data_IF_178058127761
#
_entry.id   IF_178058127761
#
_cell.length_a   1.000
_cell.length_b   1.000
_cell.length_c   1.000
_cell.angle_alpha   90.00
_cell.angle_beta   90.00
_cell.angle_gamma   90.00
#
_symmetry.space_group_name_H-M   'P 1'
#
loop_
_entity.id
_entity.type
_entity.pdbx_description
1 polymer ?
#
# COMPACT_ATOMS: atom_id res chain seq x y z
N UNK A 1 37.13 -27.13 -54.72
CA UNK A 1 35.40 -26.56 -54.98
C UNK A 1 34.56 -27.21 -54.05
N UNK A 2 34.93 -28.23 -53.17
CA UNK A 2 33.93 -29.18 -52.34
C UNK A 2 34.10 -28.36 -50.69
N UNK A 3 34.70 -27.49 -50.60
CA UNK A 3 34.89 -26.53 -49.47
C UNK A 3 34.67 -25.26 -48.90
N UNK A 4 33.96 -24.41 -50.32
CA UNK A 4 32.79 -23.54 -50.52
C UNK A 4 31.55 -23.88 -49.95
N UNK A 5 31.07 -24.90 -50.36
CA UNK A 5 29.86 -25.45 -50.93
C UNK A 5 28.91 -25.80 -49.13
N UNK A 6 30.03 -26.32 -48.37
CA UNK A 6 29.61 -26.28 -46.78
C UNK A 6 29.56 -25.39 -46.40
N UNK A 7 30.14 -24.23 -46.40
CA UNK A 7 30.04 -22.99 -45.55
C UNK A 7 28.75 -22.45 -45.70
N UNK A 8 28.34 -22.20 -47.67
CA UNK A 8 27.12 -21.60 -47.47
C UNK A 8 26.22 -21.91 -47.17
N UNK A 9 25.87 -23.57 -47.55
CA UNK A 9 25.53 -23.76 -46.08
C UNK A 9 24.45 -23.74 -44.98
N UNK A 10 25.58 -23.44 -43.97
CA UNK A 10 25.66 -23.56 -42.79
C UNK A 10 25.12 -22.22 -42.65
N UNK A 11 25.70 -21.06 -43.39
CA UNK A 11 25.19 -19.44 -43.67
C UNK A 11 23.77 -19.44 -43.82
N UNK A 12 23.14 -20.52 -44.59
CA UNK A 12 21.64 -19.93 -45.10
C UNK A 12 20.86 -20.92 -43.74
N UNK A 13 21.51 -22.04 -43.08
CA UNK A 13 20.83 -22.43 -41.98
C UNK A 13 20.59 -21.74 -40.74
N UNK A 14 21.47 -20.77 -40.43
CA UNK A 14 21.46 -20.14 -39.54
C UNK A 14 20.62 -19.01 -39.59
N UNK A 15 19.78 -18.66 -41.06
CA UNK A 15 19.12 -17.62 -40.87
C UNK A 15 17.95 -18.21 -41.33
N UNK A 16 18.01 -19.59 -40.95
CA UNK A 16 16.13 -20.26 -41.03
C UNK A 16 16.03 -20.72 -40.06
N UNK A 17 16.50 -20.67 -38.47
CA UNK A 17 16.11 -20.80 -37.61
C UNK A 17 15.94 -19.27 -37.00
N UNK A 18 15.84 -18.25 -37.40
CA UNK A 18 15.55 -16.34 -37.06
C UNK A 18 13.52 -16.79 -37.34
N UNK A 19 13.09 -18.24 -37.83
CA UNK A 19 11.86 -18.51 -37.89
C UNK A 19 11.19 -17.84 -37.08
N UNK A 20 10.26 -16.40 -36.36
CA UNK A 20 9.26 -15.78 -35.64
C UNK A 20 9.35 -15.83 -34.67
N UNK A 21 10.35 -16.03 -33.81
CA UNK A 21 10.44 -16.49 -31.83
C UNK A 21 9.86 -14.76 -31.83
N UNK A 22 9.19 -14.45 -31.18
CA UNK A 22 8.76 -12.86 -31.38
C UNK A 22 10.32 -12.38 -30.62
N UNK A 23 10.69 -10.90 -30.77
CA UNK A 23 11.49 -10.49 -30.09
C UNK A 23 11.08 -10.22 -28.38
N UNK A 24 12.36 -10.04 -27.73
CA UNK A 24 11.94 -10.14 -25.92
C UNK A 24 10.73 -9.07 -25.94
N UNK A 25 10.99 -8.09 -26.31
CA UNK A 25 10.04 -7.21 -26.38
C UNK A 25 8.90 -7.55 -26.45
N UNK A 26 8.39 -7.81 -27.82
CA UNK A 26 6.94 -8.45 -28.65
C UNK A 26 6.78 -9.33 -27.22
N UNK A 27 7.21 -10.86 -26.87
CA UNK A 27 7.10 -12.04 -26.06
C UNK A 27 6.75 -11.05 -24.38
N UNK A 28 7.54 -10.08 -24.53
CA UNK A 28 7.11 -9.06 -23.19
C UNK A 28 5.90 -8.48 -23.03
N UNK A 29 5.54 -8.01 -24.34
CA UNK A 29 4.53 -6.79 -24.05
C UNK A 29 3.33 -7.91 -24.66
N UNK A 30 3.53 -8.48 -25.05
CA UNK A 30 2.37 -9.96 -25.22
C UNK A 30 1.66 -10.63 -23.91
N UNK A 31 2.86 -10.90 -22.90
CA UNK A 31 2.55 -11.37 -21.45
C UNK A 31 1.69 -10.01 -20.46
N UNK A 32 2.07 -9.04 -20.65
CA UNK A 32 2.13 -8.16 -20.23
C UNK A 32 0.38 -7.51 -20.68
N UNK A 33 -0.26 -7.85 -21.98
CA UNK A 33 -1.38 -7.76 -22.21
C UNK A 33 -2.64 -8.65 -21.55
N UNK A 34 -1.82 -9.65 -21.86
CA UNK A 34 -2.36 -11.07 -21.21
C UNK A 34 -3.01 -10.86 -20.00
N UNK A 35 -2.16 -10.27 -19.24
CA UNK A 35 -2.25 -10.32 -17.87
C UNK A 35 -3.17 -9.06 -17.35
N UNK A 36 -3.15 -8.35 -18.05
CA UNK A 36 -3.92 -6.75 -17.96
C UNK A 36 -5.12 -7.04 -18.57
N UNK A 37 -5.67 -7.85 -19.40
CA UNK A 37 -6.98 -8.38 -19.87
C UNK A 37 -7.79 -9.19 -18.88
N UNK A 38 -6.71 -10.04 -18.10
CA UNK A 38 -7.44 -10.54 -17.40
C UNK A 38 -8.26 -10.18 -16.45
N UNK A 39 -9.80 -10.17 -16.64
CA UNK A 39 -10.85 -9.55 -16.05
C UNK A 39 -11.26 -10.28 -14.32
N UNK A 40 -10.40 -11.77 -14.59
CA UNK A 40 -10.50 -12.58 -13.29
C UNK A 40 -9.08 -13.00 -13.32
N UNK A 41 -8.72 -12.81 -11.47
CA UNK A 41 -7.53 -13.17 -11.70
C UNK A 41 -7.26 -13.18 -10.21
N UNK A 42 -5.94 -13.99 -9.12
CA UNK A 42 -5.51 -13.82 -8.16
C UNK A 42 -4.15 -14.53 -7.96
N UNK A 43 -3.64 -13.54 -7.12
CA UNK A 43 -2.14 -13.88 -6.82
C UNK A 43 -1.47 -13.28 -5.43
N UNK A 44 -1.03 -14.63 -5.03
CA UNK A 44 -0.11 -14.06 -3.81
C UNK A 44 1.01 -13.23 -3.73
N UNK A 45 1.18 -12.49 -3.09
CA UNK A 45 2.73 -11.32 -3.31
C UNK A 45 3.19 -11.86 -1.99
N UNK A 46 4.49 -11.78 -2.48
CA UNK A 46 5.89 -11.43 -1.78
C UNK A 46 6.52 -10.42 -1.33
N UNK A 47 6.44 -9.44 -0.42
CA UNK A 47 6.93 -7.78 -0.50
C UNK A 47 8.13 -8.17 0.30
N UNK A 48 9.40 -7.62 -0.24
CA UNK A 48 10.41 -8.02 0.92
C UNK A 48 11.49 -6.98 0.63
N UNK A 49 11.96 -5.79 1.68
CA UNK A 49 12.68 -4.39 1.56
C UNK A 49 14.02 -5.58 1.88
N UNK A 50 14.85 -5.44 0.78
CA UNK A 50 15.97 -6.13 0.37
C UNK A 50 17.11 -5.58 0.86
N UNK A 51 17.03 -4.03 1.26
CA UNK A 51 18.10 -2.98 2.07
C UNK A 51 17.39 -1.97 2.04
N UNK A 52 18.02 -1.23 3.14
CA UNK A 52 17.82 0.26 3.26
C UNK A 52 18.80 0.71 3.81
N UNK A 53 19.31 1.74 3.34
CA UNK A 53 20.81 2.83 3.89
C UNK A 53 19.52 4.12 4.19
N UNK A 54 20.08 4.11 5.09
CA UNK A 54 19.22 5.35 5.89
C UNK A 54 20.06 6.91 5.55
N UNK A 55 19.71 7.88 5.86
CA UNK A 55 20.11 9.05 5.10
C UNK A 55 20.52 9.83 6.39
N UNK A 56 20.95 11.26 6.19
CA UNK A 56 21.85 11.94 7.23
C UNK A 56 20.89 12.87 8.23
N UNK A 57 19.15 12.68 7.52
CA UNK A 57 18.30 12.84 8.86
C UNK A 57 17.48 11.74 9.28
N UNK A 58 18.16 10.96 9.52
CA UNK A 58 17.60 9.36 9.74
C UNK A 58 17.27 9.66 11.51
N UNK A 59 17.25 10.93 12.46
CA UNK A 59 17.10 10.85 13.52
C UNK A 59 15.13 11.32 13.65
N UNK A 60 14.99 9.75 14.34
CA UNK A 60 13.97 9.14 14.62
C UNK A 60 13.08 8.49 13.55
N UNK A 61 13.69 7.77 12.76
CA UNK A 61 13.29 6.08 11.94
C UNK A 61 13.89 4.97 12.99
N UNK A 62 13.71 5.07 14.30
CA UNK A 62 14.02 3.32 14.69
C UNK A 62 12.92 2.43 14.56
N UNK A 63 13.59 1.74 14.30
CA UNK A 63 13.06 0.35 13.62
C UNK A 63 12.88 0.28 12.73
N UNK A 64 13.63 0.99 11.35
CA UNK A 64 13.36 1.18 9.98
C UNK A 64 14.72 -0.44 9.44
N UNK A 65 15.61 -0.63 10.14
CA UNK A 65 16.38 -2.09 9.98
C UNK A 65 15.80 -3.59 10.62
N UNK A 66 14.34 -3.15 10.92
CA UNK A 66 14.05 -4.69 11.67
C UNK A 66 12.84 -4.91 10.30
N UNK A 67 12.55 -3.74 9.21
CA UNK A 67 11.84 -4.53 7.73
C UNK A 67 12.90 -5.47 6.84
N UNK A 68 14.37 -4.39 7.24
CA UNK A 68 14.81 -5.04 6.07
C UNK A 68 15.19 -6.66 6.31
N UNK A 69 15.26 -7.87 4.85
CA UNK A 69 14.81 -9.25 5.29
C UNK A 69 13.24 -9.74 5.10
N UNK A 70 12.39 -8.94 6.24
CA UNK A 70 11.54 -9.30 6.54
C UNK A 70 10.16 -9.61 5.14
N UNK A 71 9.82 -10.29 5.14
CA UNK A 71 8.48 -10.28 4.10
C UNK A 71 7.03 -10.38 4.37
N UNK A 72 6.55 -9.30 3.37
CA UNK A 72 4.89 -9.18 4.03
C UNK A 72 4.71 -10.15 2.66
N UNK A 73 3.58 -11.03 3.31
CA UNK A 73 2.76 -11.24 2.42
C UNK A 73 1.31 -11.20 2.00
N UNK A 74 0.88 -10.64 0.64
CA UNK A 74 -0.40 -10.20 0.68
C UNK A 74 -0.96 -11.01 -0.50
N UNK A 75 -2.76 -10.73 -0.87
CA UNK A 75 -3.35 -11.80 -2.21
C UNK A 75 -4.09 -10.57 -2.38
N UNK A 76 -3.92 -10.56 -3.64
CA UNK A 76 -5.35 -9.39 -4.15
C UNK A 76 -5.45 -10.72 -5.30
N UNK A 77 -7.36 -10.51 -5.51
CA UNK A 77 -7.57 -11.43 -6.21
C UNK A 77 -9.18 -10.10 -7.04
N UNK A 78 -9.42 -10.52 -8.08
CA UNK A 78 -10.27 -9.55 -8.88
C UNK A 78 -10.98 -10.28 -9.54
N UNK A 79 -12.87 -9.95 -9.79
CA UNK A 79 -13.30 -10.57 -10.41
C UNK A 79 -14.11 -9.31 -11.48
N UNK A 80 -13.44 -8.81 -12.43
CA UNK A 80 -14.17 -7.43 -12.76
C UNK A 80 -15.55 -7.63 -13.06
N UNK A 81 -15.66 -8.22 -13.70
CA UNK A 81 -17.26 -9.09 -14.87
C UNK A 81 -18.33 -8.89 -13.56
N UNK A 82 -17.85 -9.34 -12.04
CA UNK A 82 -18.78 -9.09 -10.87
C UNK A 82 -18.37 -8.35 -10.25
N UNK A 83 -17.91 -7.24 -10.56
CA UNK A 83 -17.30 -5.73 -9.50
C UNK A 83 -16.69 -6.13 -7.95
N UNK A 84 -15.81 -6.88 -7.97
CA UNK A 84 -15.29 -7.47 -6.99
C UNK A 84 -13.84 -7.33 -7.08
N UNK A 85 -13.00 -6.84 -5.83
CA UNK A 85 -11.71 -7.21 -5.41
C UNK A 85 -11.49 -7.40 -4.28
N UNK A 86 -10.69 -7.78 -4.01
CA UNK A 86 -9.62 -8.10 -2.59
C UNK A 86 -8.52 -8.13 -2.55
N UNK A 87 -8.31 -7.55 -1.37
CA UNK A 87 -6.87 -7.18 -0.77
C UNK A 87 -6.56 -8.01 0.93
N UNK A 88 -5.68 -8.47 0.69
CA UNK A 88 -5.28 -9.22 2.11
C UNK A 88 -3.65 -9.24 2.25
N UNK A 89 -3.48 -8.48 3.50
CA UNK A 89 -2.15 -8.55 3.96
C UNK A 89 -1.49 -8.99 5.39
N UNK A 90 -0.17 -9.96 5.30
CA UNK A 90 -0.42 -10.98 6.34
C UNK A 90 0.53 -9.68 7.43
N UNK A 91 0.13 -9.03 7.96
CA UNK A 91 1.01 -7.32 8.97
C UNK A 91 1.64 -8.25 10.39
N UNK A 92 1.32 -9.61 10.64
CA UNK A 92 2.15 -10.27 11.47
C UNK A 92 3.39 -10.71 11.67
N UNK A 93 3.62 -10.20 10.23
CA UNK A 93 5.12 -10.36 9.59
C UNK A 93 5.99 -8.77 10.08
N UNK A 94 5.27 -8.02 10.35
CA UNK A 94 6.03 -6.76 10.50
C UNK A 94 6.23 -6.47 12.05
N UNK A 95 5.00 -6.69 12.96
CA UNK A 95 4.41 -7.14 14.47
C UNK A 95 3.86 -7.90 14.95
N UNK A 96 3.70 -8.59 15.81
CA UNK A 96 2.80 -9.44 16.20
C UNK A 96 1.50 -9.72 16.33
N UNK A 97 1.54 -8.16 17.37
CA UNK A 97 0.05 -7.78 17.70
C UNK A 97 -0.89 -7.06 16.64
N UNK A 98 -0.26 -6.89 15.01
CA UNK A 98 -0.81 -6.58 13.81
C UNK A 98 -1.91 -8.10 13.27
N UNK A 99 -2.80 -8.14 13.20
CA UNK A 99 -3.78 -8.88 12.57
C UNK A 99 -3.98 -8.37 11.15
N UNK A 100 -4.37 -9.27 10.28
CA UNK A 100 -4.38 -9.50 9.05
C UNK A 100 -5.35 -8.01 8.47
N UNK A 101 -4.43 -7.52 7.50
CA UNK A 101 -5.42 -6.19 6.99
C UNK A 101 -6.27 -6.96 5.95
N UNK A 102 -7.46 -6.51 5.07
CA UNK A 102 -8.45 -6.95 4.29
C UNK A 102 -9.04 -5.70 3.67
N UNK A 103 -9.18 -5.51 2.86
CA UNK A 103 -10.23 -4.45 1.77
C UNK A 103 -10.46 -5.44 0.93
N UNK A 104 -11.74 -5.25 0.71
CA UNK A 104 -12.55 -5.70 0.31
C UNK A 104 -13.64 -4.60 -0.94
N UNK A 105 -13.76 -4.88 -2.40
CA UNK A 105 -14.11 -4.10 -2.66
C UNK A 105 -15.47 -4.77 -3.82
N UNK A 106 -16.72 -4.32 -3.67
CA UNK A 106 -17.80 -5.13 -3.97
C UNK A 106 -18.95 -4.08 -4.29
N UNK A 107 -19.12 -4.36 -5.65
CA UNK A 107 -20.82 -3.42 -6.59
C UNK A 107 -20.47 -2.53 -5.89
N UNK A 108 -19.25 -1.14 -6.34
CA UNK A 108 -19.03 0.26 -5.44
C UNK A 108 -19.09 0.52 -4.50
N UNK A 109 -19.06 -0.56 -3.41
CA UNK A 109 -18.74 -0.11 -2.34
C UNK A 109 -17.19 -0.66 -1.67
N UNK A 110 -16.72 -0.23 -0.45
CA UNK A 110 -15.54 -0.60 -0.32
C UNK A 110 -15.48 -1.04 1.28
N UNK A 111 -15.06 -2.00 1.89
CA UNK A 111 -14.60 -2.42 3.11
C UNK A 111 -13.49 -2.62 3.05
N UNK A 112 -13.22 -1.90 4.87
CA UNK A 112 -11.95 -2.33 5.53
C UNK A 112 -12.13 -2.72 6.65
N UNK A 113 -10.87 -3.79 7.10
CA UNK A 113 -10.66 -4.56 8.47
C UNK A 113 -10.35 -3.13 9.45
N UNK A 114 -10.78 -3.57 10.46
CA UNK A 114 -10.77 -2.36 11.77
C UNK A 114 -9.17 -2.96 12.47
N UNK A 115 -9.21 -3.97 12.39
CA UNK A 115 -7.87 -4.44 13.81
C UNK A 115 -6.98 -3.96 13.27
N UNK A 116 -6.22 -4.08 12.30
CA UNK A 116 -5.06 -2.96 12.36
C UNK A 116 -5.22 -1.83 12.60
N UNK A 117 -5.82 -1.13 12.21
CA UNK A 117 -6.16 0.46 12.67
C UNK A 117 -6.61 0.82 13.96
N UNK A 118 -7.01 0.12 14.74
CA UNK A 118 -6.95 -0.46 16.53
C UNK A 118 -5.61 -0.11 17.16
N UNK A 119 -5.14 -1.18 16.50
CA UNK A 119 -3.29 -1.96 17.01
C UNK A 119 -2.72 -0.63 16.85
N UNK A 120 -2.51 -0.19 16.00
CA UNK A 120 -1.74 1.03 15.73
C UNK A 120 -1.90 2.24 16.60
N UNK A 121 -3.16 1.99 17.62
CA UNK A 121 -3.57 3.31 18.18
C UNK A 121 -3.73 2.39 19.32
N UNK A 122 -2.77 1.36 20.00
CA UNK A 122 -2.87 0.17 20.96
C UNK A 122 -3.91 0.02 21.16
N UNK A 123 -5.20 0.22 21.08
CA UNK A 123 -6.45 -0.26 20.97
C UNK A 123 -6.17 -1.23 21.20
N UNK A 124 -7.26 -2.00 22.51
CA UNK A 124 -7.38 -3.87 22.22
C UNK A 124 -8.49 -3.92 21.40
N UNK A 125 -7.88 -5.12 20.67
CA UNK A 125 -9.00 -5.16 19.28
C UNK A 125 -9.75 -6.34 19.06
N UNK A 126 -10.18 -7.10 20.58
CA UNK A 126 -10.75 -8.70 20.85
C UNK A 126 -12.19 -7.95 20.48
N UNK A 127 -12.59 -6.52 20.68
CA UNK A 127 -14.08 -6.37 20.76
C UNK A 127 -14.25 -5.73 18.65
N UNK A 128 -13.00 -5.63 17.72
CA UNK A 128 -12.93 -5.35 16.28
C UNK A 128 -12.85 -6.76 15.86
N UNK A 129 -12.83 -7.80 16.61
CA UNK A 129 -12.26 -9.41 15.40
C UNK A 129 -13.38 -9.61 14.76
N UNK A 130 -12.64 -9.63 13.43
CA UNK A 130 -13.12 -9.79 11.78
C UNK A 130 -14.17 -8.20 12.05
N UNK A 131 -14.31 -7.35 12.62
CA UNK A 131 -15.05 -6.41 11.97
C UNK A 131 -14.56 -5.47 10.81
N UNK A 132 -15.64 -4.47 10.02
CA UNK A 132 -15.18 -4.19 9.06
C UNK A 132 -15.53 -2.65 8.78
N UNK A 133 -15.64 -1.70 8.23
CA UNK A 133 -15.93 -0.61 8.33
C UNK A 133 -16.25 -0.24 6.72
N UNK A 134 -17.34 0.83 6.49
CA UNK A 134 -17.64 0.55 5.10
C UNK A 134 -16.99 2.14 4.66
N UNK A 135 -16.20 2.39 3.57
CA UNK A 135 -14.92 3.57 3.49
C UNK A 135 -15.86 4.51 3.09
N UNK A 136 -16.90 4.36 2.36
CA UNK A 136 -17.92 5.60 1.59
C UNK A 136 -18.59 6.08 2.63
N UNK A 137 -18.89 5.73 4.21
CA UNK A 137 -19.57 6.04 5.37
C UNK A 137 -18.63 6.57 5.65
N UNK A 138 -17.46 6.10 5.76
CA UNK A 138 -16.41 6.65 6.85
C UNK A 138 -15.67 8.26 6.14
N UNK A 139 -15.73 8.00 4.70
CA UNK A 139 -14.90 9.32 3.89
C UNK A 139 -16.02 10.32 3.99
N UNK A 140 -17.02 9.87 3.70
CA UNK A 140 -18.26 10.98 2.93
C UNK A 140 -18.04 10.97 1.42
N UNK A 141 -17.31 10.13 0.79
CA UNK A 141 -17.17 10.43 -0.37
C UNK A 141 -16.90 8.98 -1.02
N UNK A 142 -17.69 9.28 -2.12
CA UNK A 142 -18.11 8.07 -3.31
C UNK A 142 -17.34 7.35 -3.36
N UNK A 143 -17.39 5.71 -3.65
CA UNK A 143 -16.25 4.82 -4.17
C UNK A 143 -16.53 4.93 -5.87
N UNK A 144 -15.36 5.11 -6.43
CA UNK A 144 -15.44 5.37 -8.09
C UNK A 144 -15.74 4.10 -8.38
N UNK A 145 -16.62 4.20 -9.46
CA UNK A 145 -17.28 2.56 -9.73
C UNK A 145 -16.33 1.92 -10.67
N UNK A 146 -15.90 0.63 -10.15
CA UNK A 146 -15.20 -0.32 -10.69
C UNK A 146 -15.54 -0.93 -12.38
N UNK A 147 -16.93 -0.75 -12.32
CA UNK A 147 -17.52 -0.90 -13.60
C UNK A 147 -17.12 0.21 -14.60
N UNK A 148 -17.14 1.68 -14.20
CA UNK A 148 -16.46 2.26 -15.21
C UNK A 148 -15.11 2.96 -15.29
N UNK A 149 -14.26 2.14 -14.32
CA UNK A 149 -12.74 2.18 -14.31
C UNK A 149 -12.28 1.01 -15.03
N UNK A 150 -12.95 -0.02 -15.78
CA UNK A 150 -12.78 -0.98 -16.16
C UNK A 150 -13.64 -1.46 -17.44
N UNK A 151 -14.27 -0.17 -17.69
CA UNK A 151 -15.53 -0.52 -19.07
C UNK A 151 -14.16 -0.32 -20.68
N UNK A 152 -14.17 -1.31 -21.02
CA UNK A 152 -13.02 -1.77 -22.31
C UNK A 152 -12.12 -0.64 -22.69
N UNK A 153 -11.59 -0.14 -22.12
CA UNK A 153 -10.35 0.39 -21.96
C UNK A 153 -9.25 -0.92 -22.67
N UNK A 154 -8.79 -0.57 -24.01
CA UNK A 154 -8.18 -1.17 -24.51
C UNK A 154 -6.33 -1.08 -23.59
N UNK A 155 -5.95 -2.35 -23.62
CA UNK A 155 -4.46 -2.18 -22.69
C UNK A 155 -3.51 -1.24 -23.48
N UNK A 156 -3.45 -0.12 -22.65
CA UNK A 156 -2.29 0.91 -24.08
C UNK A 156 -1.21 0.16 -23.24
N UNK A 157 -0.25 -0.56 -24.63
CA UNK A 157 1.24 -0.66 -24.30
C UNK A 157 2.20 0.29 -24.97
N UNK A 158 1.80 1.61 -25.52
CA UNK A 158 2.66 2.10 -26.34
C UNK A 158 3.53 2.22 -25.72
N UNK A 159 4.07 2.64 -24.47
CA UNK A 159 5.20 3.59 -23.76
C UNK A 159 6.39 2.02 -23.83
N UNK A 160 5.66 0.93 -24.13
CA UNK A 160 6.84 -0.11 -24.47
C UNK A 160 7.25 0.15 -25.81
N UNK A 161 7.43 1.00 -26.92
CA UNK A 161 7.57 1.02 -28.07
C UNK A 161 8.29 2.09 -28.14
N UNK A 162 8.62 3.42 -26.63
CA UNK A 162 9.44 3.78 -26.85
C UNK A 162 10.42 3.45 -25.69
N UNK A 163 10.65 2.01 -25.38
CA UNK A 163 11.65 1.21 -24.91
C UNK A 163 12.42 0.60 -25.22
N UNK A 164 14.11 0.37 -26.01
CA UNK A 164 15.05 0.10 -26.85
C UNK A 164 14.71 -1.41 -26.71
N UNK A 165 14.80 -2.18 -27.58
CA UNK A 165 15.09 -3.62 -27.77
C UNK A 165 16.73 -4.31 -26.43
N UNK A 166 17.21 -3.69 -26.27
CA UNK A 166 18.44 -4.04 -25.42
C UNK A 166 17.88 -3.91 -24.07
N UNK A 167 16.94 -2.90 -23.83
CA UNK A 167 16.63 -3.31 -22.05
C UNK A 167 15.57 -4.58 -22.17
N UNK A 168 15.42 -5.29 -22.79
CA UNK A 168 14.87 -6.40 -22.98
C UNK A 168 15.54 -7.45 -22.95
N UNK A 169 15.46 -8.89 -22.08
CA UNK A 169 16.48 -10.07 -21.85
C UNK A 169 15.25 -11.29 -22.13
N UNK A 170 15.61 -12.22 -22.75
CA UNK A 170 14.74 -13.53 -22.73
C UNK A 170 15.69 -14.38 -21.80
N UNK A 171 15.33 -15.34 -20.72
CA UNK A 171 16.06 -16.16 -20.11
C UNK A 171 15.34 -17.62 -19.85
N UNK A 172 15.31 -18.48 -20.67
CA UNK A 172 14.56 -19.42 -20.58
C UNK A 172 12.98 -19.00 -20.84
N UNK A 173 12.02 -19.93 -19.78
CA UNK A 173 10.66 -19.12 -19.33
C UNK A 173 10.32 -18.04 -19.24
N UNK A 174 11.31 -16.99 -18.83
CA UNK A 174 11.37 -15.70 -18.52
C UNK A 174 11.21 -14.62 -19.00
N UNK A 175 10.49 -13.33 -19.55
CA UNK A 175 11.40 -12.11 -20.32
C UNK A 175 11.58 -10.99 -19.11
N UNK A 176 12.21 -10.33 -19.55
CA UNK A 176 12.66 -9.37 -18.39
C UNK A 176 12.53 -7.99 -18.91
N UNK A 177 12.21 -7.02 -18.79
CA UNK A 177 12.47 -5.27 -18.78
C UNK A 177 13.12 -4.54 -17.73
N UNK A 178 14.41 -3.82 -17.49
CA UNK A 178 14.40 -2.91 -16.69
C UNK A 178 14.73 -1.97 -17.56
N UNK A 179 14.05 -1.10 -16.68
CA UNK A 179 13.30 0.54 -17.06
C UNK A 179 14.36 1.06 -15.82
N UNK A 180 14.79 2.55 -15.75
CA UNK A 180 15.08 3.56 -15.70
C UNK A 180 13.56 4.40 -14.82
N UNK A 181 14.22 4.95 -13.37
CA UNK A 181 12.74 5.75 -12.94
C UNK A 181 11.91 6.74 -13.89
N UNK A 182 12.96 7.00 -14.47
CA UNK A 182 12.17 8.19 -15.71
C UNK A 182 10.87 7.19 -16.91
N UNK A 183 11.78 6.18 -17.10
CA UNK A 183 10.46 5.61 -17.80
C UNK A 183 9.49 5.02 -17.42
N UNK A 184 9.34 4.95 -16.02
CA UNK A 184 8.40 4.30 -15.19
C UNK A 184 7.59 5.24 -14.97
N UNK A 185 7.98 6.43 -14.87
CA UNK A 185 7.13 8.09 -14.31
C UNK A 185 5.97 8.17 -15.96
N UNK A 186 6.77 7.62 -17.33
CA UNK A 186 6.20 8.45 -18.24
C UNK A 186 4.87 7.22 -18.14
N UNK A 187 5.02 5.55 -18.26
CA UNK A 187 4.36 4.78 -18.01
C UNK A 187 2.99 5.12 -16.96
N UNK A 188 3.32 5.64 -16.03
CA UNK A 188 2.43 6.13 -14.60
C UNK A 188 1.35 7.10 -15.28
N UNK A 189 2.46 8.12 -16.15
CA UNK A 189 1.31 9.59 -16.62
C UNK A 189 0.40 9.00 -17.90
N UNK A 190 0.77 7.69 -18.37
CA UNK A 190 0.06 7.56 -19.70
C UNK A 190 -1.19 6.72 -18.88
N UNK A 191 -1.20 5.71 -18.11
CA UNK A 191 -2.04 5.31 -17.75
C UNK A 191 -2.90 5.90 -16.72
N UNK A 192 -2.73 7.24 -15.93
CA UNK A 192 -3.50 8.04 -15.67
C UNK A 192 -4.36 8.64 -16.69
N UNK A 193 -3.76 9.21 -17.56
CA UNK A 193 -4.64 10.44 -18.76
C UNK A 193 -5.59 9.40 -19.03
N UNK A 194 -5.76 8.23 -18.92
CA UNK A 194 -6.87 7.40 -19.33
C UNK A 194 -7.73 7.33 -18.29
N UNK A 195 -7.35 7.82 -16.98
CA UNK A 195 -8.49 7.94 -15.63
C UNK A 195 -9.67 9.12 -15.51
N UNK A 196 -8.50 10.09 -16.24
CA UNK A 196 -9.23 11.48 -15.99
C UNK A 196 -9.28 12.56 -16.71
N UNK A 197 -10.42 13.50 -17.58
CA UNK A 197 -10.38 14.02 -18.26
C UNK A 197 -10.22 15.73 -17.88
N UNK A 198 -9.95 15.32 -16.27
CA UNK A 198 -10.23 16.70 -15.34
C UNK A 198 -8.33 17.21 -15.52
N UNK A 199 -8.47 18.33 -16.38
CA UNK A 199 -6.92 19.11 -16.54
C UNK A 199 -6.54 19.56 -15.18
N UNK A 200 -7.28 20.02 -14.39
CA UNK A 200 -6.16 20.28 -13.24
C UNK A 200 -5.87 18.97 -11.91
N UNK A 201 -6.43 17.73 -12.37
CA UNK A 201 -5.50 16.94 -11.37
C UNK A 201 -4.46 16.23 -12.45
N UNK A 202 -4.48 16.13 -13.34
CA UNK A 202 -3.47 16.05 -14.70
C UNK A 202 -2.19 17.24 -14.48
N UNK A 203 -2.39 18.30 -13.83
CA UNK A 203 -1.40 19.29 -13.34
C UNK A 203 -0.38 19.09 -12.84
N UNK A 204 -1.32 18.53 -11.42
CA UNK A 204 -1.18 18.40 -9.63
C UNK A 204 0.02 16.88 -9.98
N UNK A 205 -0.51 15.54 -10.56
CA UNK A 205 0.21 14.60 -10.70
C UNK A 205 1.41 14.99 -11.28
N UNK A 206 1.38 15.76 -12.71
CA UNK A 206 2.39 16.10 -13.56
C UNK A 206 3.88 16.91 -12.36
N UNK A 207 3.25 17.76 -11.69
CA UNK A 207 4.09 18.36 -10.29
C UNK A 207 4.98 17.59 -9.61
N UNK A 208 3.94 16.27 -9.38
CA UNK A 208 4.46 15.39 -7.88
C UNK A 208 5.49 14.39 -9.05
N UNK A 209 5.43 13.66 -10.19
CA UNK A 209 6.15 13.00 -10.79
C UNK A 209 7.34 13.95 -11.11
N UNK A 210 7.25 15.27 -11.45
CA UNK A 210 8.37 16.21 -11.71
C UNK A 210 9.05 15.89 -10.05
N UNK A 211 8.77 16.40 -9.12
CA UNK A 211 8.66 16.00 -7.86
C UNK A 211 9.65 14.76 -7.64
N UNK A 212 9.42 13.87 -7.93
CA UNK A 212 9.94 12.56 -7.74
C UNK A 212 11.16 12.04 -8.60
N UNK A 213 11.17 12.81 -9.88
CA UNK A 213 11.80 12.32 -10.84
C UNK A 213 13.14 13.47 -10.15
N UNK A 214 12.68 14.67 -9.77
CA UNK A 214 14.05 15.30 -9.12
C UNK A 214 14.62 15.10 -8.37
N UNK A 215 14.08 14.38 -7.38
CA UNK A 215 14.74 13.73 -5.86
C UNK A 215 14.92 12.30 -6.16
N UNK A 216 15.20 11.53 -7.30
CA UNK A 216 16.25 10.06 -7.28
C UNK A 216 17.17 10.13 -8.31
N UNK A 217 17.96 9.46 -7.80
CA UNK A 217 19.25 9.33 -8.81
C UNK A 217 18.76 8.79 -9.94
N UNK A 218 19.76 8.93 -11.30
CA UNK A 218 19.26 7.97 -12.72
C UNK A 218 20.15 6.74 -12.57
N UNK A 219 20.70 6.36 -10.90
CA UNK A 219 20.81 4.86 -10.58
C UNK A 219 19.69 4.30 -10.09
N UNK A 220 18.74 4.80 -9.99
CA UNK A 220 17.63 4.02 -9.73
C UNK A 220 16.91 3.55 -11.19
N UNK A 221 16.20 2.26 -10.46
CA UNK A 221 15.91 1.14 -11.83
C UNK A 221 14.83 -0.02 -11.52
N UNK A 222 13.36 0.12 -12.38
CA UNK A 222 13.10 -1.06 -11.34
C UNK A 222 13.34 -2.54 -12.83
N UNK A 223 13.17 -3.50 -12.41
CA UNK A 223 13.39 -4.80 -13.51
C UNK A 223 12.12 -5.52 -13.05
N UNK A 224 11.41 -5.86 -14.03
CA UNK A 224 10.13 -6.08 -13.95
C UNK A 224 10.11 -7.62 -15.27
N UNK A 225 10.09 -8.84 -14.72
CA UNK A 225 10.46 -9.79 -14.95
C UNK A 225 8.76 -10.67 -15.16
N UNK A 226 8.53 -11.19 -15.98
CA UNK A 226 7.02 -11.83 -16.23
C UNK A 226 7.62 -13.86 -17.26
N UNK A 227 6.83 -14.21 -16.01
CA UNK A 227 6.94 -15.91 -16.49
C UNK A 227 6.14 -16.27 -17.38
N UNK A 228 5.92 -17.43 -17.85
CA UNK A 228 5.23 -17.90 -19.62
C UNK A 228 3.83 -18.43 -18.32
N UNK A 229 3.62 -19.03 -17.20
CA UNK A 229 2.87 -19.54 -16.21
C UNK A 229 1.77 -17.89 -15.22
N UNK A 230 2.04 -16.62 -15.79
CA UNK A 230 1.71 -15.32 -15.38
C UNK A 230 2.44 -14.79 -14.31
N UNK A 231 3.87 -15.46 -13.79
CA UNK A 231 4.41 -15.08 -12.53
C UNK A 231 5.16 -13.65 -13.20
N UNK A 232 5.20 -12.91 -11.47
CA UNK A 232 5.57 -11.72 -11.91
C UNK A 232 6.40 -11.06 -10.67
N UNK A 233 7.85 -10.88 -11.36
CA UNK A 233 8.47 -10.64 -10.39
C UNK A 233 8.93 -8.96 -10.89
N UNK A 234 9.27 -8.30 -9.57
CA UNK A 234 9.40 -7.11 -9.68
C UNK A 234 10.82 -7.09 -8.61
N UNK A 235 11.60 -5.83 -9.03
CA UNK A 235 13.31 -5.53 -8.25
C UNK A 235 13.12 -4.03 -8.57
N UNK A 236 12.92 -3.12 -7.55
CA UNK A 236 13.16 -2.02 -7.57
C UNK A 236 14.17 -1.52 -6.47
N UNK A 237 15.37 -0.16 -7.39
CA UNK A 237 15.91 -0.37 -6.91
C UNK A 237 15.84 1.78 -6.38
N UNK A 238 15.61 2.24 -5.94
CA UNK A 238 15.39 3.52 -5.24
C UNK A 238 16.27 4.27 -4.72
N UNK A 239 17.05 5.18 -5.48
CA UNK A 239 18.33 6.10 -4.75
C UNK A 239 18.23 7.20 -4.72
N UNK A 240 17.75 7.75 -3.53
CA UNK A 240 17.93 9.36 -4.09
C UNK A 240 18.92 10.19 -4.48
N UNK A 241 18.77 11.82 -4.96
CA UNK A 241 19.82 12.44 -5.43
C UNK A 241 20.84 12.64 -4.48
N UNK A 242 22.13 13.10 -5.36
CA UNK A 242 22.75 13.89 -4.21
C UNK A 242 22.67 15.00 -3.79
N UNK A 243 22.53 15.36 -2.36
CA UNK A 243 22.12 16.67 -1.96
C UNK A 243 21.09 16.80 -0.69
N UNK A 244 20.05 15.56 -1.50
CA UNK A 244 18.90 15.71 -1.07
C UNK A 244 18.66 15.09 0.39
N UNK A 245 18.32 15.94 1.29
CA UNK A 245 18.24 15.69 2.93
C UNK A 245 17.28 15.25 3.08
N UNK A 246 17.53 13.94 3.10
CA UNK A 246 16.47 12.99 2.79
C UNK A 246 16.99 11.77 4.05
N UNK A 247 15.44 11.27 5.25
CA UNK A 247 15.74 10.52 5.98
C UNK A 247 15.91 8.85 5.93
N UNK A 248 15.81 8.86 4.38
CA UNK A 248 16.33 7.35 3.50
C UNK A 248 16.74 7.84 2.06
N UNK A 249 18.43 7.26 2.09
CA UNK A 249 19.10 7.65 1.26
C UNK A 249 19.01 6.67 -0.09
N UNK A 250 18.62 5.18 0.25
CA UNK A 250 18.08 4.19 -0.78
C UNK A 250 17.30 2.78 -0.08
N UNK A 251 16.57 2.63 -1.54
CA UNK A 251 15.50 1.15 -0.82
C UNK A 251 15.78 0.25 -1.99
N UNK A 252 16.15 -0.73 -1.73
CA UNK A 252 16.07 -1.95 -2.39
C UNK A 252 14.56 -2.97 -2.11
N UNK A 253 13.68 -2.84 -3.31
CA UNK A 253 12.47 -3.54 -2.77
C UNK A 253 12.22 -4.97 -3.60
N UNK A 254 11.86 -6.09 -3.51
CA UNK A 254 11.70 -6.75 -4.20
C UNK A 254 10.12 -7.46 -4.01
N UNK A 255 9.48 -7.48 -4.67
CA UNK A 255 7.82 -7.74 -4.73
C UNK A 255 7.80 -9.22 -6.37
N UNK A 256 7.41 -10.50 -5.25
CA UNK A 256 7.27 -11.24 -6.16
C UNK A 256 5.41 -12.09 -6.38
N UNK A 257 4.81 -12.02 -7.07
CA UNK A 257 3.52 -12.31 -7.53
C UNK A 257 3.59 -13.70 -7.95
N UNK A 258 2.79 -14.75 -7.20
CA UNK A 258 2.71 -15.75 -8.49
C UNK A 258 1.15 -15.94 -8.29
N UNK A 259 0.45 -16.36 -9.71
CA UNK A 259 -0.97 -16.44 -9.38
C UNK A 259 -0.81 -17.88 -9.45
N UNK A 260 -2.83 -17.64 -8.41
CA UNK A 260 -2.81 -18.59 -7.77
C UNK A 260 -4.87 -18.88 -8.55
N UNK A 261 -5.29 -20.18 -8.05
CA UNK A 261 -6.32 -20.16 -8.49
C UNK A 261 -7.07 -19.17 -7.83
N UNK A 262 -8.13 -18.72 -8.36
CA UNK A 262 -8.64 -17.24 -8.07
C UNK A 262 -10.14 -17.93 -6.86
N UNK A 263 -10.21 -17.35 -6.00
CA UNK A 263 -11.56 -17.92 -4.55
C UNK A 263 -12.00 -16.05 -4.46
N UNK A 264 -13.38 -15.87 -4.55
CA UNK A 264 -13.96 -14.78 -4.79
C UNK A 264 -13.97 -14.19 -3.05
N UNK A 265 -13.16 -12.95 -3.10
CA UNK A 265 -13.83 -12.17 -2.06
C UNK A 265 -15.39 -12.22 -1.63
N UNK A 266 -14.90 -12.09 -0.42
CA UNK A 266 -16.75 -12.17 0.46
C UNK A 266 -17.01 -11.11 0.95
N UNK A 267 -17.68 -10.02 1.05
CA UNK A 267 -17.89 -8.74 1.44
C UNK A 267 -18.73 -9.35 2.50
N UNK A 268 -18.34 -8.33 3.93
CA UNK A 268 -18.68 -8.87 5.60
C UNK A 268 -20.39 -8.85 5.57
N UNK A 269 -20.85 -8.92 5.72
CA UNK A 269 -22.21 -9.32 6.66
C UNK A 269 -22.15 -7.78 7.16
N UNK A 270 -23.69 -7.76 7.03
CA UNK A 270 -24.09 -5.85 7.83
C UNK A 270 -23.73 -6.23 9.03
N UNK A 271 -23.68 -7.08 9.76
CA UNK A 271 -23.61 -7.28 11.83
C UNK A 271 -22.16 -7.07 11.99
N UNK A 272 -21.36 -7.46 10.81
CA UNK A 272 -19.77 -7.32 11.06
C UNK A 272 -19.14 -5.98 10.30
N UNK A 273 -20.04 -4.59 10.17
CA UNK A 273 -20.06 -3.46 9.56
C UNK A 273 -20.19 -2.65 10.89
N UNK A 274 -19.36 -2.26 11.54
CA UNK A 274 -19.13 -1.31 12.46
C UNK A 274 -19.98 -0.02 11.62
N UNK A 275 -20.87 1.15 12.80
CA UNK A 275 -21.05 2.26 12.11
C UNK A 275 -20.43 3.21 13.00
N UNK A 276 -19.83 4.28 12.55
CA UNK A 276 -19.27 5.86 12.72
C UNK A 276 -18.87 5.36 14.35
N UNK A 277 -19.99 6.06 14.97
CA UNK A 277 -20.46 6.30 16.73
C UNK A 277 -19.83 4.69 17.09
N UNK A 278 -20.09 3.52 16.66
CA UNK A 278 -19.24 2.44 17.03
C UNK A 278 -17.22 2.59 17.16
N UNK A 279 -17.81 2.69 15.57
CA UNK A 279 -15.97 2.97 16.08
C UNK A 279 -14.88 4.59 16.91
N UNK A 280 -15.84 5.24 16.84
CA UNK A 280 -15.14 6.64 17.36
C UNK A 280 -15.33 5.69 19.02
N UNK A 281 -16.40 5.09 19.79
CA UNK A 281 -16.73 4.63 20.80
C UNK A 281 -15.28 3.39 21.13
N UNK A 282 -15.14 2.84 20.25
CA UNK A 282 -13.94 1.98 20.47
C UNK A 282 -12.35 2.88 20.31
N UNK A 283 -12.20 3.66 20.01
CA UNK A 283 -10.87 4.39 19.93
C UNK A 283 -11.15 5.40 20.88
N UNK A 284 -12.48 5.59 21.53
CA UNK A 284 -12.80 6.82 22.71
C UNK A 284 -12.14 6.20 24.00
N UNK A 285 -12.93 4.66 24.23
CA UNK A 285 -12.57 4.24 25.38
C UNK A 285 -11.53 3.57 25.01
N UNK A 286 -10.39 3.39 25.02
CA UNK A 286 -9.14 2.90 24.82
C UNK A 286 -8.06 4.24 25.16
N UNK A 287 -8.40 5.68 24.67
CA UNK A 287 -7.96 6.90 25.44
C UNK A 287 -8.25 7.17 26.35
N UNK A 288 -9.08 6.34 27.48
CA UNK A 288 -9.26 6.81 28.37
C UNK A 288 -7.87 5.98 29.94
N UNK A 289 -8.10 7.04 30.46
CA UNK A 289 -6.85 7.10 31.41
C UNK A 289 -7.40 5.64 32.14
N UNK A 290 -6.24 4.93 32.32
CA UNK A 290 -6.65 3.93 32.88
C UNK A 290 -6.50 4.03 34.75
N UNK A 291 -7.15 3.56 35.62
CA UNK A 291 -7.08 3.83 36.97
C UNK A 291 -5.93 4.02 38.03
N UNK A 292 -4.95 3.73 37.51
CA UNK A 292 -3.32 3.58 37.98
C UNK A 292 -3.16 5.71 37.44
N UNK A 293 -2.82 5.79 36.23
CA UNK A 293 -2.42 6.81 35.61
C UNK A 293 -3.62 8.16 36.52
N UNK A 294 -5.33 8.03 36.26
CA UNK A 294 -6.21 8.77 36.76
C UNK A 294 -5.86 8.74 38.33
N UNK A 295 -5.25 7.61 39.10
CA UNK A 295 -5.33 8.07 40.44
C UNK A 295 -4.27 8.76 40.89
N UNK A 296 -3.21 8.61 40.31
CA UNK A 296 -1.01 9.56 40.22
C UNK A 296 -2.15 11.21 39.67
N UNK A 297 -2.95 11.31 39.04
CA UNK A 297 -3.58 12.50 38.49
C UNK A 297 -4.21 13.02 39.51
N UNK A 298 -5.22 12.20 40.28
CA UNK A 298 -6.31 12.94 40.77
C UNK A 298 -5.40 12.87 42.30
N UNK A 299 -5.02 12.80 42.51
CA UNK A 299 -4.00 12.55 44.30
C UNK A 299 -3.04 13.98 43.89
N UNK A 300 -2.41 14.14 42.73
CA UNK A 300 -1.51 15.43 42.22
C UNK A 300 -2.37 16.63 42.36
N UNK A 301 -4.06 16.37 42.28
CA UNK A 301 -5.25 17.54 42.00
C UNK A 301 -5.27 17.65 43.52
N UNK A 302 -6.00 16.97 44.41
CA UNK A 302 -6.07 16.78 45.31
C UNK A 302 -4.88 17.31 46.20
N UNK A 303 -3.20 16.65 46.38
CA UNK A 303 -2.69 16.95 47.12
C UNK A 303 -1.92 18.88 46.77
N UNK A 304 -2.64 19.37 46.14
CA UNK A 304 -2.60 21.21 45.82
C UNK A 304 -4.10 21.60 45.80
N UNK A 305 -5.00 20.85 46.74
CA UNK A 305 -6.87 21.56 46.62
C UNK A 305 -6.24 23.17 47.51
N UNK A 306 -5.75 23.08 48.67
CA UNK A 306 -5.42 24.45 48.58
C UNK A 306 -5.04 25.52 47.99
N UNK A 307 -4.67 25.02 46.28
CA UNK A 307 -3.69 26.31 45.86
C UNK A 307 -4.65 26.16 44.12
N UNK A 308 -5.47 25.01 44.29
CA UNK A 308 -6.31 25.31 42.40
C UNK A 308 -7.68 25.43 43.13
N UNK A 309 -8.18 26.52 42.42
CA UNK A 309 -9.09 26.74 42.20
C UNK A 309 -10.39 26.25 41.74
N UNK A 310 -11.47 25.61 42.15
CA UNK A 310 -12.75 24.94 41.32
C UNK A 310 -13.21 25.34 40.03
N UNK A 311 -12.83 26.53 39.40
CA UNK A 311 -13.26 26.64 37.83
C UNK A 311 -11.96 25.92 37.14
N UNK A 312 -10.69 26.50 37.66
CA UNK A 312 -9.88 24.78 37.56
C UNK A 312 -10.02 24.27 37.50
N UNK A 313 -10.36 23.36 38.06
CA UNK A 313 -10.54 21.98 38.44
C UNK A 313 -12.11 21.25 37.16
N UNK A 314 -12.70 22.61 37.12
CA UNK A 314 -14.32 22.10 36.32
C UNK A 314 -13.55 22.47 35.03
N UNK A 315 -12.65 23.49 34.58
CA UNK A 315 -11.97 23.45 33.09
C UNK A 315 -11.43 22.82 32.62
N UNK A 316 -10.66 21.92 33.55
CA UNK A 316 -9.48 20.46 33.45
C UNK A 316 -10.73 19.47 33.21
N UNK A 317 -11.69 19.34 33.41
CA UNK A 317 -12.75 18.10 34.03
C UNK A 317 -12.97 18.36 31.93
N UNK A 318 -13.79 19.72 31.78
CA UNK A 318 -14.59 20.03 30.66
C UNK A 318 -13.19 19.57 29.58
N UNK A 319 -12.09 19.80 29.71
CA UNK A 319 -11.09 19.81 28.44
C UNK A 319 -10.56 18.11 28.21
N UNK A 320 -10.53 17.35 29.62
CA UNK A 320 -9.89 15.69 29.63
C UNK A 320 -11.39 14.54 29.51
N UNK A 321 -12.68 15.62 29.87
CA UNK A 321 -13.57 14.32 29.82
C UNK A 321 -13.91 13.26 28.81
N UNK A 322 -13.61 13.56 27.67
CA UNK A 322 -13.13 12.44 26.32
C UNK A 322 -12.31 11.49 26.72
N UNK A 323 -11.19 11.20 27.74
CA UNK A 323 -10.04 10.64 27.76
C UNK A 323 -10.81 10.00 29.78
N UNK A 324 -11.57 10.50 30.06
CA UNK A 324 -12.61 10.10 31.39
C UNK A 324 -13.38 8.84 31.18
N UNK A 325 -13.39 8.65 32.39
CA UNK A 325 -14.33 7.37 32.46
C UNK A 325 -15.36 8.24 33.56
N UNK A 326 -16.93 8.04 33.42
CA UNK A 326 -17.63 8.76 34.24
C UNK A 326 -17.58 8.45 35.72
N UNK A 327 -16.87 7.48 36.07
CA UNK A 327 -16.92 7.47 37.20
C UNK A 327 -15.58 8.33 37.69
N UNK A 328 -14.43 8.52 37.07
CA UNK A 328 -13.32 9.20 37.12
C UNK A 328 -13.90 10.55 36.87
N UNK A 329 -14.68 11.58 36.27
CA UNK A 329 -15.22 12.61 36.58
C UNK A 329 -16.03 12.79 37.07
N UNK A 330 -16.58 12.14 37.85
CA UNK A 330 -17.63 12.27 39.20
C UNK A 330 -16.74 12.44 40.02
N UNK A 331 -15.41 11.34 40.24
CA UNK A 331 -14.59 11.85 41.20
C UNK A 331 -14.30 13.11 41.33
N UNK A 332 -13.59 13.19 40.29
CA UNK A 332 -13.04 14.74 40.08
C UNK A 332 -14.33 16.21 39.91
N UNK A 333 -15.25 15.84 39.74
CA UNK A 333 -16.22 16.81 40.48
C UNK A 333 -16.40 17.28 41.45
N UNK A 334 -16.64 15.65 42.35
CA UNK A 334 -16.43 15.81 44.13
C UNK A 334 -15.27 16.68 44.05
N UNK A 335 -13.95 16.71 43.64
CA UNK A 335 -12.97 17.09 44.16
C UNK A 335 -13.30 18.55 43.95
N UNK A 336 -13.43 19.08 43.16
CA UNK A 336 -14.01 20.09 42.57
C UNK A 336 -14.73 20.77 43.89
N UNK A 337 -15.67 20.42 44.25
CA UNK A 337 -16.72 20.75 45.37
C UNK A 337 -16.12 21.30 47.01
N UNK A 338 -14.86 20.67 46.81
CA UNK A 338 -14.11 20.70 47.82
C UNK A 338 -13.06 21.46 47.99
N UNK A 339 -12.44 22.11 46.50
CA UNK A 339 -11.50 23.13 46.23
C UNK A 339 -12.17 24.80 46.77
N UNK A 340 -11.47 25.76 47.21
CA UNK A 340 -11.84 26.95 47.44
C UNK A 340 -12.51 27.65 46.30
N UNK A 341 -13.78 28.10 46.38
CA UNK A 341 -14.53 28.86 45.26
C UNK A 341 -14.16 30.03 45.06
#
# INVERSE_FOLDING_TARGET
MKKFRYTLLLLSLVFVLVACAKSPKEEFKSRLESLQSEKKAAFDYKIKVKDLKPGQNAVGLEGLDDIVGKTLDAKISQDLDKNVMGISVDLSKIDDKFSDFEMIYKDDKAYMSVQPMLAMQNVDIKDAEGKFIDIEEMSGEKMPSLKEATKDKEVDLSWLDEVDEKHFKKDSDNVTVTLTMNQLFKVYKSALKQLDDNKETAEQLETYVNLAKASLSDKSKATLTLGKDGNLKTSVSMIYAKGMDTAIKSVDVDVNAKKVTYKAPKAPKSSDILSKEELENLLMDNQKLSDQDFNELYEGIKADLDNTSKETIEAFIAQSKAYLTDEQVKKLEDLAKQAKG
#
